data_IF_976614835910
#
_entry.id   IF_976614835910
#
_cell.length_a   1.000
_cell.length_b   1.000
_cell.length_c   1.000
_cell.angle_alpha   90.00
_cell.angle_beta   90.00
_cell.angle_gamma   90.00
#
_symmetry.space_group_name_H-M   'P 1'
#
loop_
_entity.id
_entity.type
_entity.pdbx_description
1 polymer ?
#
# COMPACT_ATOMS: atom_id res chain seq x y z
N UNK A 1 32.38 1.62 -22.72
CA UNK A 1 31.54 0.48 -22.48
C UNK A 1 30.29 0.51 -22.36
N UNK A 2 29.30 -0.16 -22.96
CA UNK A 2 27.89 0.02 -22.77
C UNK A 2 27.33 -0.99 -21.95
N UNK A 3 26.71 0.13 -20.79
CA UNK A 3 26.03 -0.35 -19.47
C UNK A 3 24.51 -0.90 -19.94
N UNK A 4 25.05 -2.02 -19.52
CA UNK A 4 23.76 -3.23 -20.01
C UNK A 4 22.65 -3.03 -18.47
N UNK A 5 21.62 -2.59 -18.69
CA UNK A 5 20.70 -2.30 -17.80
C UNK A 5 19.82 -3.09 -17.91
N UNK A 6 19.37 -4.01 -16.74
CA UNK A 6 18.42 -5.32 -16.54
C UNK A 6 17.35 -4.30 -15.79
N UNK A 7 16.40 -4.79 -16.58
CA UNK A 7 15.04 -3.88 -16.15
C UNK A 7 13.70 -4.86 -15.54
N UNK A 8 13.12 -4.55 -14.28
CA UNK A 8 12.48 -6.17 -13.58
C UNK A 8 11.25 -5.03 -13.41
N UNK A 9 9.80 -5.25 -13.78
CA UNK A 9 8.82 -5.25 -13.63
C UNK A 9 8.67 -5.32 -12.04
N UNK A 10 7.86 -4.32 -11.14
CA UNK A 10 7.81 -4.63 -9.97
C UNK A 10 6.37 -5.69 -9.95
N UNK A 11 5.37 -5.69 -10.61
CA UNK A 11 4.03 -5.99 -10.94
C UNK A 11 3.40 -5.71 -10.13
N UNK A 12 3.64 -4.81 -9.24
CA UNK A 12 2.68 -4.49 -8.16
C UNK A 12 1.21 -3.94 -8.16
N UNK A 13 0.79 -3.38 -9.13
CA UNK A 13 -0.22 -3.09 -10.01
C UNK A 13 -0.69 -3.54 -11.30
N UNK A 14 -1.69 -4.37 -11.34
CA UNK A 14 -1.41 -5.73 -12.31
C UNK A 14 -3.12 -5.83 -13.67
N UNK A 15 -3.76 -4.06 -13.48
CA UNK A 15 -4.73 -4.28 -14.08
C UNK A 15 -5.04 -2.23 -14.03
N UNK A 16 -5.70 -2.21 -15.39
CA UNK A 16 -6.16 -0.56 -15.13
C UNK A 16 -8.29 -0.55 -15.20
N UNK A 17 -8.26 -2.19 -15.23
CA UNK A 17 -9.70 -2.14 -15.11
C UNK A 17 -10.28 -1.13 -13.90
N UNK A 18 -9.98 -0.71 -12.63
CA UNK A 18 -10.06 -0.05 -12.10
C UNK A 18 -8.71 1.07 -11.91
N UNK A 19 -9.42 2.41 -11.64
CA UNK A 19 -8.45 3.25 -11.50
C UNK A 19 -7.45 3.54 -10.19
N UNK A 20 -6.42 3.64 -10.25
CA UNK A 20 -5.36 3.35 -9.41
C UNK A 20 -5.20 5.28 -9.18
N UNK A 21 -5.85 5.02 -7.81
CA UNK A 21 -5.82 6.91 -7.54
C UNK A 21 -5.41 6.56 -6.59
N UNK A 22 -4.15 8.04 -7.04
CA UNK A 22 -3.14 8.59 -5.62
C UNK A 22 -3.77 9.37 -5.03
N UNK A 23 -3.27 9.54 -3.63
CA UNK A 23 -3.54 10.46 -2.44
C UNK A 23 -2.53 10.49 -1.73
N UNK A 24 -2.54 11.87 -1.28
CA UNK A 24 -1.29 12.55 -0.25
C UNK A 24 -1.14 12.01 1.19
N UNK A 25 -0.11 11.00 1.81
CA UNK A 25 -0.37 10.52 2.80
C UNK A 25 0.90 11.20 3.95
N UNK A 26 0.39 11.09 5.07
CA UNK A 26 1.54 11.14 6.28
C UNK A 26 2.31 9.95 7.12
N UNK A 27 3.82 9.86 7.37
CA UNK A 27 4.08 8.63 8.01
C UNK A 27 4.80 9.57 9.44
N UNK A 28 4.63 9.00 10.49
CA UNK A 28 5.02 9.66 11.57
C UNK A 28 6.48 9.30 11.71
N UNK A 29 6.67 7.63 11.62
CA UNK A 29 7.69 6.98 12.20
C UNK A 29 7.97 5.85 11.23
N UNK A 30 8.80 5.40 11.12
CA UNK A 30 9.74 3.87 10.53
C UNK A 30 10.04 4.23 8.96
N UNK A 31 10.53 3.02 8.31
CA UNK A 31 10.36 2.92 6.74
C UNK A 31 9.26 2.48 6.58
N UNK A 32 8.25 3.15 4.90
CA UNK A 32 7.21 2.21 4.94
C UNK A 32 7.87 1.27 3.43
N UNK A 33 7.93 0.81 2.81
CA UNK A 33 8.55 0.09 1.55
C UNK A 33 7.00 0.05 0.36
N UNK A 34 7.18 0.73 -0.76
CA UNK A 34 6.40 0.62 -1.81
C UNK A 34 5.68 -1.49 -1.70
N UNK A 35 4.25 -0.95 -1.76
CA UNK A 35 3.12 -2.07 -1.69
C UNK A 35 3.08 -2.27 -0.53
N UNK A 36 3.07 -1.37 0.60
CA UNK A 36 2.76 -1.86 1.86
C UNK A 36 1.50 -1.33 2.43
N UNK A 37 0.34 -1.89 2.70
CA UNK A 37 -1.00 -2.01 3.01
C UNK A 37 -1.26 -1.36 4.41
N UNK A 38 -1.52 -0.36 4.11
CA UNK A 38 -1.46 0.45 5.30
C UNK A 38 -3.11 0.91 5.86
N UNK A 39 -3.15 1.45 6.87
CA UNK A 39 -4.21 1.77 8.00
C UNK A 39 -4.12 3.34 8.20
N UNK A 40 -5.36 3.82 8.68
CA UNK A 40 -5.94 5.22 8.82
C UNK A 40 -5.15 5.42 10.57
N UNK A 41 -4.70 6.15 10.65
CA UNK A 41 -4.26 6.38 12.53
C UNK A 41 -4.86 8.05 12.51
N UNK A 42 -4.71 9.20 11.94
CA UNK A 42 -5.27 10.42 12.16
C UNK A 42 -5.68 11.27 10.80
N UNK A 43 -5.94 12.52 11.03
CA UNK A 43 -6.02 13.61 9.86
C UNK A 43 -5.68 14.66 10.70
N UNK A 44 -5.14 15.31 9.95
CA UNK A 44 -4.42 16.89 10.24
C UNK A 44 -5.59 17.50 10.15
N UNK A 45 -6.44 18.12 10.30
CA UNK A 45 -7.65 19.32 10.46
C UNK A 45 -7.66 20.40 9.73
N UNK A 46 -6.11 20.82 9.67
CA UNK A 46 -5.95 21.98 8.69
C UNK A 46 -5.48 22.01 7.73
N UNK A 47 -5.11 20.75 7.41
CA UNK A 47 -4.04 20.48 5.75
C UNK A 47 -4.93 19.25 5.28
N UNK A 48 -5.99 18.69 6.11
CA UNK A 48 -6.33 17.58 5.38
C UNK A 48 -5.52 16.20 5.11
N UNK A 49 -4.41 16.19 5.58
CA UNK A 49 -3.52 15.27 5.08
C UNK A 49 -3.46 13.81 6.11
N UNK A 50 -4.30 12.31 5.94
CA UNK A 50 -3.85 11.81 6.71
C UNK A 50 -2.55 10.97 6.91
N UNK A 51 -2.66 11.11 8.48
CA UNK A 51 -1.43 9.89 8.85
C UNK A 51 -1.73 8.52 8.80
N UNK A 52 -1.03 7.91 8.38
CA UNK A 52 -0.98 6.46 8.44
C UNK A 52 -0.23 5.57 8.53
N UNK A 53 -0.58 4.13 9.24
CA UNK A 53 0.74 3.46 9.21
C UNK A 53 0.63 2.07 8.69
N UNK A 54 1.91 0.93 8.95
CA UNK A 54 1.26 -0.56 8.35
C UNK A 54 -0.14 -1.11 9.24
N UNK A 55 -0.77 -1.55 8.33
CA UNK A 55 -1.79 -2.33 9.24
C UNK A 55 -1.82 -3.04 10.10
N UNK A 56 -2.44 -2.92 11.42
CA UNK A 56 -2.03 -3.76 12.69
C UNK A 56 -3.58 -4.51 13.04
N UNK A 57 -3.60 -5.66 12.74
CA UNK A 57 -4.67 -6.19 13.06
C UNK A 57 -5.09 -6.84 14.65
N UNK A 58 -3.86 -6.56 15.31
CA UNK A 58 -3.60 -6.74 16.90
C UNK A 58 -3.98 -5.31 17.96
N UNK A 59 -3.91 -4.23 16.99
CA UNK A 59 -4.23 -3.02 17.92
C UNK A 59 -5.54 -3.14 18.67
N UNK A 60 -5.73 -2.27 19.53
CA UNK A 60 -6.68 -1.87 20.32
C UNK A 60 -7.60 -0.81 19.34
N UNK A 61 -7.01 -0.17 18.40
CA UNK A 61 -8.22 1.36 17.90
C UNK A 61 -8.45 0.31 16.72
N UNK A 62 -9.87 0.00 16.26
CA UNK A 62 -10.92 -0.41 15.42
C UNK A 62 -10.20 0.00 13.68
N UNK A 63 -9.62 1.71 13.71
CA UNK A 63 -9.27 2.25 12.60
C UNK A 63 -7.99 1.54 11.82
N UNK A 64 -6.89 1.27 13.04
CA UNK A 64 -5.95 0.77 12.78
C UNK A 64 -5.87 -0.32 11.96
N UNK A 65 -6.55 -1.41 12.19
CA UNK A 65 -6.98 -2.73 11.50
C UNK A 65 -7.47 -2.68 10.29
N UNK A 66 -7.97 -1.61 9.66
CA UNK A 66 -8.99 -1.81 8.58
C UNK A 66 -8.23 -0.86 7.50
N UNK A 67 -7.77 -1.62 6.16
CA UNK A 67 -7.22 -1.52 4.98
C UNK A 67 -7.87 0.06 4.88
N UNK A 68 -6.72 1.41 4.31
CA UNK A 68 -7.17 2.32 3.73
C UNK A 68 -6.43 2.98 2.50
N UNK A 69 -5.30 2.27 2.18
CA UNK A 69 -4.16 2.46 1.06
C UNK A 69 -3.28 1.70 0.91
N UNK A 70 -2.65 1.97 -0.57
CA UNK A 70 -1.43 0.94 -0.38
C UNK A 70 -0.23 1.71 -0.79
N UNK A 71 1.05 2.02 -0.37
CA UNK A 71 2.07 2.89 -0.61
C UNK A 71 2.97 2.72 -2.04
N UNK A 72 2.68 3.82 -2.33
CA UNK A 72 2.87 3.97 -3.98
C UNK A 72 4.59 4.32 -4.02
N UNK A 73 5.73 4.65 -2.79
CA UNK A 73 7.23 4.70 -2.96
C UNK A 73 7.22 4.36 -1.37
N UNK A 74 8.66 4.10 -1.52
CA UNK A 74 9.39 3.74 -0.18
C UNK A 74 9.60 5.36 0.23
N UNK A 75 9.04 5.57 1.53
CA UNK A 75 8.60 6.04 2.71
C UNK A 75 9.64 6.52 3.71
N UNK A 76 10.44 7.18 3.76
CA UNK A 76 11.41 7.08 5.16
C UNK A 76 11.56 8.02 5.85
N UNK A 77 10.77 7.92 7.10
CA UNK A 77 10.44 8.70 8.05
C UNK A 77 11.20 8.31 9.46
N UNK A 78 12.66 7.54 9.19
CA UNK A 78 13.33 7.24 10.73
C UNK A 78 13.91 8.24 11.13
N UNK A 79 13.90 9.34 10.39
CA UNK A 79 14.55 10.74 11.06
C UNK A 79 13.73 11.65 11.77
N UNK A 80 12.30 11.67 10.76
CA UNK A 80 11.06 12.55 11.00
C UNK A 80 9.88 12.35 10.26
N UNK A 81 8.78 12.50 10.78
CA UNK A 81 7.55 12.27 9.82
C UNK A 81 7.29 13.03 8.61
N UNK A 82 7.46 12.06 6.93
CA UNK A 82 7.72 12.45 5.91
C UNK A 82 5.77 12.19 5.18
N UNK A 83 5.96 13.15 3.85
CA UNK A 83 4.98 13.24 3.46
C UNK A 83 5.63 12.14 1.84
N UNK A 84 4.54 11.68 1.88
CA UNK A 84 3.97 10.09 0.87
C UNK A 84 3.09 10.23 -0.20
N UNK A 85 2.98 9.40 -1.12
CA UNK A 85 2.07 8.74 -1.91
C UNK A 85 1.70 7.58 -1.64
N UNK A 86 0.32 7.37 -1.57
CA UNK A 86 -0.54 6.11 -1.58
C UNK A 86 -1.35 5.55 -2.72
N UNK A 87 -1.86 4.59 -2.84
CA UNK A 87 -2.97 4.41 -3.92
C UNK A 87 -4.28 4.49 -3.00
N UNK A 88 -5.15 4.85 -3.40
CA UNK A 88 -6.62 4.97 -2.27
C UNK A 88 -7.30 3.66 -2.93
N UNK A 89 -7.27 3.20 -4.27
CA UNK A 89 -7.87 2.38 -5.01
C UNK A 89 -7.08 1.31 -5.94
N UNK A 90 -7.78 0.41 -6.22
CA UNK A 90 -6.84 -0.16 -7.84
C UNK A 90 -6.92 -2.00 -7.24
N UNK A 91 -6.30 -2.63 -8.63
CA UNK A 91 -6.02 -3.61 -8.48
C UNK A 91 -4.43 -4.01 -8.40
N UNK A 92 -4.45 -4.57 -7.10
CA UNK A 92 -3.18 -5.25 -6.88
C UNK A 92 -2.78 -6.35 -7.16
N UNK A 93 -1.26 -6.75 -6.94
CA UNK A 93 -0.90 -8.41 -7.09
C UNK A 93 -0.68 -8.73 -5.47
N UNK A 94 -1.66 -9.44 -5.26
CA UNK A 94 -1.66 -10.51 -3.57
C UNK A 94 -0.38 -10.76 -3.49
N UNK A 95 0.72 -11.21 -4.02
CA UNK A 95 1.95 -11.58 -3.80
C UNK A 95 3.22 -10.60 -3.42
N UNK A 96 2.84 -9.74 -4.16
CA UNK A 96 3.34 -8.08 -4.54
C UNK A 96 3.10 -7.36 -3.00
N UNK A 97 1.81 -7.24 -2.92
CA UNK A 97 1.38 -6.20 -1.82
C UNK A 97 2.09 -6.56 0.28
N UNK A 98 2.67 -6.08 0.58
CA UNK A 98 3.79 -6.46 1.80
C UNK A 98 2.45 -6.33 3.02
N UNK A 99 2.29 -7.04 3.76
CA UNK A 99 1.56 -7.54 4.96
C UNK A 99 2.40 -7.34 6.10
N UNK A 100 1.85 -6.84 7.29
CA UNK A 100 2.44 -7.23 8.62
C UNK A 100 3.14 -8.48 9.09
N UNK A 101 4.37 -9.02 9.72
CA UNK A 101 4.26 -10.26 9.92
C UNK A 101 2.96 -11.02 10.52
N UNK A 102 2.75 -12.19 10.30
CA UNK A 102 1.54 -13.19 10.40
C UNK A 102 0.73 -12.97 9.57
N UNK A 103 0.37 -11.53 9.08
CA UNK A 103 -0.82 -11.35 8.50
C UNK A 103 -0.99 -12.08 6.79
N UNK A 104 -2.12 -12.63 6.65
CA UNK A 104 -2.18 -13.25 5.46
C UNK A 104 -3.32 -12.33 4.37
N UNK A 105 -3.07 -12.80 3.03
CA UNK A 105 -4.31 -11.70 2.10
C UNK A 105 -5.59 -12.16 2.54
N UNK A 106 -6.12 -13.23 2.97
CA UNK A 106 -7.10 -13.56 3.48
C UNK A 106 -7.95 -13.25 4.63
N UNK A 107 -6.92 -12.26 5.72
CA UNK A 107 -7.14 -11.99 6.86
C UNK A 107 -7.97 -10.35 6.54
N UNK A 108 -7.00 -9.84 5.22
CA UNK A 108 -8.23 -8.00 4.90
C UNK A 108 -8.51 -8.25 3.38
N UNK A 109 -8.42 -9.40 2.85
CA UNK A 109 -9.09 -9.85 1.40
C UNK A 109 -10.73 -8.52 1.55
N UNK A 110 -11.39 -8.98 2.47
CA UNK A 110 -12.68 -8.49 2.06
C UNK A 110 -12.96 -6.95 2.68
N UNK A 111 -11.66 -6.72 3.62
CA UNK A 111 -11.75 -5.50 4.56
C UNK A 111 -11.15 -4.07 3.08
N UNK A 112 -10.21 -4.81 2.22
CA UNK A 112 -9.70 -4.16 1.17
C UNK A 112 -10.61 -3.64 -0.23
N UNK A 113 -11.90 -5.00 -0.04
CA UNK A 113 -12.84 -4.64 -0.72
C UNK A 113 -14.03 -3.31 -0.91
N UNK A 114 -14.09 -3.23 0.57
CA UNK A 114 -14.68 -2.13 1.16
C UNK A 114 -14.08 -0.85 0.60
N UNK A 115 -13.02 -0.89 0.27
CA UNK A 115 -12.05 0.71 0.33
C UNK A 115 -11.80 0.58 -1.30
N UNK A 116 -12.05 -0.22 -2.25
CA UNK A 116 -11.99 -0.30 -3.40
C UNK A 116 -10.25 -0.95 -3.58
N UNK A 117 -9.64 -1.61 -2.88
CA UNK A 117 -8.15 -2.17 -3.09
C UNK A 117 -9.05 -3.89 -3.15
N UNK A 118 -8.09 -4.17 -4.54
CA UNK A 118 -8.92 -5.54 -5.27
C UNK A 118 -7.16 -6.13 -4.93
N UNK A 119 -6.96 -7.57 -4.51
CA UNK A 119 -5.51 -8.13 -4.24
C UNK A 119 -6.36 -9.27 -4.85
N UNK A 120 -5.38 -9.10 -6.12
CA UNK A 120 -5.58 -10.45 -7.09
C UNK A 120 -4.55 -11.13 -7.55
N UNK A 121 -4.70 -12.13 -7.48
CA UNK A 121 -2.86 -13.05 -8.69
C UNK A 121 -3.11 -11.79 -9.81
N UNK A 122 -2.01 -11.52 -10.23
CA UNK A 122 -1.16 -11.45 -11.52
C UNK A 122 -1.29 -12.85 -12.50
N UNK A 123 -2.37 -12.88 -13.51
CA UNK A 123 -1.90 -13.43 -14.27
C UNK A 123 -1.21 -13.35 -14.64
N UNK A 124 -0.68 -14.73 -15.50
CA UNK A 124 0.67 -14.94 -16.07
C UNK A 124 0.49 -14.16 -17.48
N UNK A 125 1.58 -13.79 -17.60
CA UNK A 125 2.03 -13.65 -19.08
C UNK A 125 1.62 -14.46 -19.99
N UNK A 126 0.05 -14.96 -20.70
CA UNK A 126 0.34 -16.20 -21.15
C UNK A 126 1.15 -16.46 -22.81
N UNK A 127 2.62 -16.11 -23.03
CA UNK A 127 2.85 -16.15 -23.76
C UNK A 127 4.65 -16.27 -23.32
N UNK A 128 5.04 -16.73 -22.01
CA UNK A 128 5.78 -17.16 -21.06
C UNK A 128 6.19 -18.62 -22.22
#
# INVERSE_FOLDING_TARGET
MQETFTHEPDNLVISGAMPAVPVNINVASGVIERGTLLSFVSIDPATNVVTVAAIDLTSANAEEKLPFCIAQHRIDASKKACRGSAWATGVFNSRKVILPAGVKVADVYLACRKVGLFLNDAMPDPVA
#
